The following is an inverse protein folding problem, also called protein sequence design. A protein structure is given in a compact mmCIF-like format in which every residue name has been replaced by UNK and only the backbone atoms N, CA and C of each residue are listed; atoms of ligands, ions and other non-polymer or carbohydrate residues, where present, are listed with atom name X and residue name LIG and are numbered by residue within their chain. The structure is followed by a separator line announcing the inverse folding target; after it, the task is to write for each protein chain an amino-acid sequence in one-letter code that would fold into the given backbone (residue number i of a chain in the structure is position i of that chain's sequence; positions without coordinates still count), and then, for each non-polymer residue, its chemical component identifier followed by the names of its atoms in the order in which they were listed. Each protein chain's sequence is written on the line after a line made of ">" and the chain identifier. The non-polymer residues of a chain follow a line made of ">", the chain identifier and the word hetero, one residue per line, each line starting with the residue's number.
data_IF_985059148031
#
_entry.id   IF_985059148031
#
_cell.length_a   1.000
_cell.length_b   1.000
_cell.length_c   1.000
_cell.angle_alpha   90.00
_cell.angle_beta   90.00
_cell.angle_gamma   90.00
#
_symmetry.space_group_name_H-M   'P 1'
#
loop_
_entity.id
_entity.type
_entity.pdbx_description
1 polymer ?
#
# COMPACT_ATOMS: atom_id res chain seq x y z
N UNK A 1 20.64 76.90 -23.24
CA UNK A 1 21.13 76.26 -23.68
C UNK A 1 20.78 74.61 -22.50
N UNK A 2 19.51 73.64 -23.16
CA UNK A 2 19.03 72.80 -22.76
C UNK A 2 19.77 71.27 -22.62
N UNK A 3 20.48 71.18 -20.91
CA UNK A 3 21.17 69.84 -20.77
C UNK A 3 20.00 68.68 -21.56
N UNK A 4 20.32 67.93 -22.44
CA UNK A 4 19.63 66.52 -23.03
C UNK A 4 21.01 65.82 -22.42
N UNK A 5 20.91 65.43 -20.58
CA UNK A 5 21.60 64.47 -20.51
C UNK A 5 21.25 63.80 -18.97
N UNK A 6 19.70 62.49 -19.71
CA UNK A 6 19.51 61.83 -18.39
C UNK A 6 18.49 60.73 -19.16
N UNK A 7 18.52 60.18 -20.31
CA UNK A 7 17.61 59.32 -20.89
C UNK A 7 18.38 57.31 -20.94
N UNK A 8 20.23 57.64 -20.92
CA UNK A 8 20.79 56.06 -20.82
C UNK A 8 20.77 55.61 -19.52
N UNK A 9 20.73 56.94 -18.22
CA UNK A 9 20.90 56.23 -16.86
C UNK A 9 19.27 56.00 -16.41
N UNK A 10 18.40 56.28 -16.72
CA UNK A 10 17.24 55.67 -16.81
C UNK A 10 17.02 54.04 -17.27
N UNK A 11 17.38 54.20 -18.45
CA UNK A 11 17.15 52.47 -19.08
C UNK A 11 18.12 51.19 -18.11
N UNK A 12 19.50 51.52 -17.59
CA UNK A 12 20.04 50.87 -16.55
C UNK A 12 19.50 50.94 -15.23
N UNK A 13 18.54 51.97 -14.38
CA UNK A 13 17.65 51.17 -13.55
C UNK A 13 16.45 50.45 -13.75
N UNK A 14 15.59 50.29 -14.86
CA UNK A 14 14.81 50.00 -15.74
C UNK A 14 15.43 48.82 -15.50
N UNK A 15 16.59 47.59 -15.92
CA UNK A 15 17.01 46.97 -16.25
C UNK A 15 17.38 46.03 -15.29
N UNK A 16 17.94 46.80 -14.22
CA UNK A 16 18.50 46.29 -13.02
C UNK A 16 17.06 45.81 -12.14
N UNK A 17 15.93 46.35 -11.85
CA UNK A 17 14.72 46.14 -11.33
C UNK A 17 14.21 45.08 -12.36
N UNK A 18 14.47 45.11 -13.42
CA UNK A 18 13.83 44.02 -13.88
C UNK A 18 14.20 42.76 -13.98
N UNK A 19 15.56 42.32 -13.75
CA UNK A 19 16.18 41.28 -13.22
C UNK A 19 15.80 40.90 -11.50
N UNK A 20 15.83 42.06 -10.56
CA UNK A 20 15.50 41.47 -8.91
C UNK A 20 14.46 41.24 -9.18
N UNK A 21 13.40 42.10 -9.93
CA UNK A 21 11.85 41.08 -10.01
C UNK A 21 11.90 39.97 -10.64
N UNK A 22 12.28 39.34 -11.37
CA UNK A 22 12.53 38.30 -11.83
C UNK A 22 12.99 37.02 -11.05
N UNK A 23 14.23 37.57 -10.57
CA UNK A 23 15.03 36.60 -9.73
C UNK A 23 13.91 36.56 -8.06
N UNK A 24 13.20 37.63 -8.05
CA UNK A 24 11.96 37.19 -6.56
C UNK A 24 10.97 36.71 -7.32
N UNK A 25 10.28 36.85 -8.48
CA UNK A 25 9.24 35.26 -8.97
C UNK A 25 9.86 34.07 -8.97
N UNK A 26 11.48 34.05 -9.60
CA UNK A 26 11.83 32.40 -9.84
C UNK A 26 12.02 32.30 -8.06
N UNK A 27 12.37 32.82 -7.14
CA UNK A 27 12.52 32.27 -5.70
C UNK A 27 11.16 32.05 -5.37
N UNK A 28 10.11 32.46 -5.51
CA UNK A 28 8.93 32.11 -5.35
C UNK A 28 8.04 30.78 -6.02
N UNK A 29 8.48 30.81 -7.08
CA UNK A 29 8.23 29.74 -8.26
C UNK A 29 9.22 28.42 -7.35
N UNK A 30 10.37 28.38 -7.26
CA UNK A 30 11.33 27.28 -6.68
C UNK A 30 10.64 27.20 -5.03
N UNK A 31 10.66 28.12 -4.41
CA UNK A 31 9.85 27.28 -2.97
C UNK A 31 8.84 26.99 -2.93
N UNK A 32 7.86 26.97 -4.05
CA UNK A 32 6.32 26.88 -4.02
C UNK A 32 6.45 25.30 -4.78
N UNK A 33 7.27 25.02 -5.53
CA UNK A 33 7.91 23.61 -6.36
C UNK A 33 8.66 22.99 -5.67
N UNK A 34 9.52 23.49 -4.86
CA UNK A 34 10.47 22.40 -3.69
C UNK A 34 9.44 23.13 -2.63
N UNK A 35 8.50 21.81 -2.13
CA UNK A 35 8.38 21.60 -1.02
C UNK A 35 9.22 21.18 -0.07
N UNK A 36 9.38 21.82 0.84
CA UNK A 36 10.73 21.42 1.52
C UNK A 36 9.96 19.54 1.82
N UNK A 37 11.14 18.45 1.51
CA UNK A 37 10.71 17.08 1.86
C UNK A 37 11.23 17.20 3.75
N UNK A 38 11.64 17.86 4.36
CA UNK A 38 12.09 18.22 5.75
C UNK A 38 10.96 18.25 6.89
N UNK A 39 10.03 17.72 6.01
CA UNK A 39 9.04 17.17 7.16
C UNK A 39 8.51 15.21 7.32
N UNK A 40 9.98 14.89 6.96
CA UNK A 40 10.10 13.82 7.13
C UNK A 40 10.71 12.96 7.81
N UNK A 41 12.05 13.56 8.97
CA UNK A 41 13.05 13.45 8.87
C UNK A 41 13.36 12.44 10.78
N UNK A 42 11.69 12.32 11.08
CA UNK A 42 11.81 11.74 12.59
C UNK A 42 10.69 10.04 12.28
N UNK A 43 10.45 9.73 11.16
CA UNK A 43 9.95 8.46 11.36
C UNK A 43 10.76 7.10 11.43
N UNK A 44 10.84 6.62 12.33
CA UNK A 44 11.52 5.33 12.80
C UNK A 44 10.90 4.53 12.21
N UNK A 45 11.64 3.15 11.64
CA UNK A 45 11.52 2.26 10.98
C UNK A 45 11.73 1.48 11.92
N UNK A 46 10.47 0.13 12.01
CA UNK A 46 10.44 -1.31 12.63
C UNK A 46 10.59 -2.16 11.78
N UNK A 47 11.45 -3.45 12.35
CA UNK A 47 11.33 -4.71 11.63
C UNK A 47 10.20 -5.20 12.39
N UNK A 48 9.63 -6.40 11.43
CA UNK A 48 8.52 -7.41 12.12
C UNK A 48 8.74 -8.56 11.02
N UNK A 49 8.59 -9.26 12.29
CA UNK A 49 8.89 -11.17 11.30
C UNK A 49 7.93 -11.94 11.97
N UNK A 50 6.93 -12.66 10.65
CA UNK A 50 6.43 -14.17 11.43
C UNK A 50 6.55 -15.15 9.85
N UNK A 51 6.52 -16.22 10.99
CA UNK A 51 6.89 -17.52 10.21
C UNK A 51 6.28 -18.37 10.11
N UNK A 52 5.88 -19.50 8.84
CA UNK A 52 5.05 -20.19 8.53
C UNK A 52 5.06 -21.25 8.24
N UNK A 53 4.58 -22.47 7.95
CA UNK A 53 4.36 -23.48 7.27
C UNK A 53 4.66 -23.23 5.67
N UNK A 54 3.63 -22.12 5.00
CA UNK A 54 3.28 -22.06 3.86
C UNK A 54 5.10 -20.02 3.69
N UNK A 55 5.27 -19.60 4.46
CA UNK A 55 5.98 -18.09 4.39
C UNK A 55 6.70 -18.17 5.40
N UNK A 56 7.91 -17.31 5.35
CA UNK A 56 8.62 -16.78 6.10
C UNK A 56 8.51 -15.16 5.64
N UNK A 57 8.04 -14.61 5.88
CA UNK A 57 7.76 -13.13 6.08
C UNK A 57 8.52 -12.06 7.17
N UNK A 58 9.32 -11.54 6.25
CA UNK A 58 9.87 -9.57 7.09
C UNK A 58 9.62 -8.87 6.84
N UNK A 59 9.26 -7.57 7.38
CA UNK A 59 8.98 -6.16 7.02
C UNK A 59 9.71 -5.42 7.33
N UNK A 60 10.45 -4.15 7.03
CA UNK A 60 10.64 -2.90 7.92
C UNK A 60 9.66 -1.75 7.43
N UNK A 61 8.99 -1.37 8.14
CA UNK A 61 8.25 -0.03 8.20
C UNK A 61 7.65 0.60 8.85
N UNK A 62 7.33 1.95 8.52
CA UNK A 62 6.83 2.83 9.42
C UNK A 62 5.23 3.25 9.04
N UNK A 63 5.23 4.30 9.59
CA UNK A 63 3.45 4.92 9.48
C UNK A 63 3.14 5.08 7.52
N UNK A 64 4.17 5.11 6.97
CA UNK A 64 3.96 5.18 5.22
C UNK A 64 4.27 4.88 4.17
N UNK A 65 5.50 3.58 4.71
CA UNK A 65 6.28 2.61 4.07
C UNK A 65 6.11 1.54 4.34
N UNK A 66 6.30 -0.03 3.70
CA UNK A 66 6.59 -0.75 3.93
C UNK A 66 7.57 -1.97 2.99
N UNK A 67 8.55 -2.32 3.59
CA UNK A 67 9.21 -2.85 2.51
C UNK A 67 9.51 -4.14 3.18
N UNK A 68 8.72 -5.25 2.19
CA UNK A 68 8.22 -6.62 2.86
C UNK A 68 9.04 -7.51 1.58
N UNK A 69 10.17 -8.74 2.75
CA UNK A 69 10.43 -9.40 1.95
C UNK A 69 9.70 -10.56 2.26
N UNK A 70 9.23 -11.84 1.43
CA UNK A 70 8.85 -13.14 1.51
C UNK A 70 9.69 -14.12 1.06
N UNK A 71 9.75 -15.05 1.81
CA UNK A 71 10.52 -16.71 1.07
C UNK A 71 9.22 -17.45 0.93
N UNK A 72 8.48 -18.11 0.06
CA UNK A 72 7.69 -19.01 0.22
C UNK A 72 8.15 -20.41 0.44
N UNK A 73 7.24 -21.15 0.74
CA UNK A 73 7.94 -22.16 1.51
C UNK A 73 6.85 -23.38 0.68
N UNK A 74 6.03 -24.22 1.15
CA UNK A 74 4.92 -25.06 0.62
C UNK A 74 3.43 -24.18 0.42
N UNK A 75 3.33 -24.48 -1.26
CA UNK A 75 2.37 -23.74 -1.68
C UNK A 75 1.04 -24.73 -1.73
N UNK A 76 1.14 -26.20 -1.84
CA UNK A 76 0.30 -26.97 -2.48
C UNK A 76 -1.22 -26.61 -2.14
N UNK A 77 -1.36 -26.22 -1.04
CA UNK A 77 -2.66 -25.76 -0.56
C UNK A 77 -3.30 -24.29 -0.35
N UNK A 78 -2.50 -23.16 -1.10
CA UNK A 78 -2.51 -22.01 -0.28
C UNK A 78 -3.06 -21.37 -2.01
N UNK A 79 -4.35 -20.39 -1.61
CA UNK A 79 -4.69 -19.54 -2.53
C UNK A 79 -4.63 -18.28 -2.59
N UNK A 80 -4.01 -17.49 -1.43
CA UNK A 80 -3.86 -16.29 -1.08
C UNK A 80 -2.82 -16.24 0.32
N UNK A 81 -1.89 -15.18 -0.04
CA UNK A 81 -0.77 -14.89 1.44
C UNK A 81 -0.68 -13.23 1.10
N UNK A 82 -1.27 -12.54 2.32
CA UNK A 82 -1.29 -11.55 2.35
C UNK A 82 -0.95 -11.04 3.75
N UNK A 83 -0.67 -9.46 4.32
CA UNK A 83 -0.42 -9.19 5.33
C UNK A 83 -1.94 -8.28 5.86
N UNK A 84 -2.46 -8.42 6.68
CA UNK A 84 -3.53 -7.27 7.41
C UNK A 84 -2.85 -6.60 8.49
N UNK A 85 -3.47 -5.27 9.32
CA UNK A 85 -3.58 -4.54 10.13
C UNK A 85 -4.08 -5.39 11.14
N UNK A 86 -3.03 -5.40 11.96
CA UNK A 86 -4.23 -6.17 13.46
C UNK A 86 -5.50 -5.22 14.04
N UNK A 87 -6.01 -6.13 14.26
CA UNK A 87 -7.40 -5.40 14.95
C UNK A 87 -7.41 -6.15 16.44
N UNK A 88 -6.72 -6.17 17.12
CA UNK A 88 -6.82 -6.80 19.11
C UNK A 88 -7.05 -8.39 18.79
N UNK A 89 -5.68 -9.05 17.79
CA UNK A 89 -5.59 -10.42 17.59
C UNK A 89 -6.66 -11.63 16.51
N UNK A 90 -7.29 -9.97 15.29
CA UNK A 90 -8.06 -10.55 14.75
C UNK A 90 -7.62 -9.82 13.65
N UNK A 91 -7.87 -10.26 12.25
CA UNK A 91 -7.41 -9.32 11.09
C UNK A 91 -8.42 -8.44 11.13
N UNK A 92 -7.67 -7.28 10.10
CA UNK A 92 -8.32 -6.07 10.15
C UNK A 92 -8.44 -5.95 8.37
N UNK A 93 -7.90 -4.34 8.20
CA UNK A 93 -7.85 -4.38 6.87
C UNK A 93 -6.47 -5.53 5.74
N UNK A 94 -6.86 -5.35 4.63
CA UNK A 94 -5.98 -5.91 3.93
C UNK A 94 -4.62 -4.67 4.28
N UNK A 95 -3.07 -4.81 4.25
CA UNK A 95 -2.27 -3.55 3.90
C UNK A 95 -1.63 -4.13 2.53
N UNK A 96 -1.29 -5.48 2.33
CA UNK A 96 -0.41 -6.04 1.17
C UNK A 96 -0.89 -7.43 0.73
N UNK A 97 -0.78 -7.36 -0.57
CA UNK A 97 -1.15 -8.87 -1.08
C UNK A 97 0.36 -9.47 -1.51
N UNK A 98 0.59 -10.65 -1.30
CA UNK A 98 1.68 -11.23 -1.02
C UNK A 98 1.66 -12.18 -2.61
N UNK A 99 0.33 -12.74 -2.49
CA UNK A 99 0.17 -13.47 -3.99
C UNK A 99 -0.91 -14.37 -3.71
N UNK A 100 -1.40 -14.75 -4.53
CA UNK A 100 -2.84 -15.06 -4.89
C UNK A 100 -2.91 -15.64 -6.48
N UNK A 101 -4.20 -16.85 -5.93
CA UNK A 101 -4.19 -17.69 -7.43
C UNK A 101 -5.27 -16.96 -7.99
N UNK A 102 -5.73 -17.20 -9.26
CA UNK A 102 -6.78 -16.64 -10.37
C UNK A 102 -7.94 -16.32 -9.81
N UNK A 103 -8.57 -17.54 -8.85
CA UNK A 103 -9.56 -17.52 -8.20
C UNK A 103 -9.87 -16.47 -7.24
N UNK A 104 -8.54 -15.77 -6.61
CA UNK A 104 -8.85 -14.76 -5.64
C UNK A 104 -8.86 -12.88 -6.38
N UNK A 105 -9.04 -12.89 -7.64
CA UNK A 105 -9.30 -12.30 -8.60
C UNK A 105 -10.61 -11.65 -9.10
N UNK A 106 -11.18 -13.24 -8.97
CA UNK A 106 -13.14 -13.22 -9.35
C UNK A 106 -13.23 -12.84 -7.80
N UNK A 107 -13.08 -13.16 -7.36
CA UNK A 107 -13.64 -12.47 -5.82
C UNK A 107 -14.41 -13.37 -5.00
N UNK A 108 -14.12 -13.80 -3.99
CA UNK A 108 -14.45 -14.31 -2.40
C UNK A 108 -15.95 -14.11 -2.03
N UNK A 109 -16.67 -14.49 -2.26
CA UNK A 109 -18.03 -14.63 -1.27
C UNK A 109 -17.61 -14.45 0.20
N UNK A 110 -18.11 -13.11 0.92
CA UNK A 110 -17.74 -12.77 2.07
C UNK A 110 -19.18 -13.19 2.95
N UNK A 111 -20.04 -13.96 3.98
CA UNK A 111 -21.11 -14.14 5.25
C UNK A 111 -21.55 -13.09 5.72
N UNK A 112 -20.20 -12.50 6.30
CA UNK A 112 -20.59 -11.38 7.14
C UNK A 112 -20.56 -9.67 6.55
N UNK A 113 -20.88 -8.88 6.31
CA UNK A 113 -21.00 -7.53 6.23
C UNK A 113 -19.67 -6.95 7.37
N UNK A 114 -19.15 -6.25 6.00
CA UNK A 114 -18.29 -5.42 6.96
C UNK A 114 -16.74 -6.18 7.55
N UNK A 115 -16.87 -7.73 7.75
CA UNK A 115 -16.14 -8.56 8.26
C UNK A 115 -14.15 -7.98 7.99
N UNK A 116 -14.28 -7.75 6.26
CA UNK A 116 -12.96 -6.98 6.07
C UNK A 116 -13.06 -5.79 5.46
N UNK A 117 -13.81 -4.63 6.10
CA UNK A 117 -13.49 -3.43 6.44
C UNK A 117 -11.77 -2.62 6.69
N UNK A 118 -11.59 -2.10 5.46
CA UNK A 118 -12.25 -0.36 4.80
C UNK A 118 -12.48 -1.07 3.43
N UNK A 119 -12.20 -2.36 2.87
CA UNK A 119 -12.94 -2.58 1.22
C UNK A 119 -14.42 -2.87 1.36
N UNK A 120 -14.94 -3.34 2.83
CA UNK A 120 -16.81 -3.61 2.42
C UNK A 120 -16.83 -2.27 3.16
N UNK A 121 -17.65 -1.34 2.45
CA UNK A 121 -18.63 -0.60 3.11
C UNK A 121 -20.22 -0.86 2.79
N UNK A 122 -20.39 0.05 3.19
CA UNK A 122 -22.33 0.19 2.99
C UNK A 122 -23.04 0.43 1.64
N UNK A 123 -22.12 0.73 1.06
CA UNK A 123 -22.34 0.91 -0.38
C UNK A 123 -22.03 -0.30 -1.30
N UNK A 124 -20.97 -1.06 -0.75
CA UNK A 124 -21.26 -2.39 -1.74
C UNK A 124 -21.66 -3.75 -1.18
N UNK A 125 -23.04 -3.87 -1.29
CA UNK A 125 -24.09 -4.40 -1.05
C UNK A 125 -23.73 -6.33 -0.99
N UNK A 126 -22.92 -6.30 -2.12
CA UNK A 126 -22.18 -7.74 -2.74
C UNK A 126 -20.78 -7.88 -2.52
N UNK A 127 -20.44 -7.75 -0.80
CA UNK A 127 -19.11 -7.95 -0.45
C UNK A 127 -18.57 -9.29 -1.09
N UNK A 128 -17.63 -9.26 -2.14
CA UNK A 128 -16.92 -9.71 -3.26
C UNK A 128 -15.68 -8.76 -2.24
N UNK A 129 -14.96 -10.70 -1.65
CA UNK A 129 -13.40 -9.53 -1.87
C UNK A 129 -12.65 -10.07 -3.23
N UNK A 130 -11.94 -9.02 -3.30
CA UNK A 130 -10.95 -9.49 -4.54
C UNK A 130 -9.58 -8.91 -4.47
N UNK A 131 -8.94 -10.28 -5.21
CA UNK A 131 -7.27 -8.83 -4.83
C UNK A 131 -7.02 -8.16 -6.14
N UNK A 132 -6.47 -6.98 -6.46
CA UNK A 132 -6.20 -6.06 -7.23
C UNK A 132 -6.18 -6.83 -8.16
N UNK A 133 -6.08 -6.45 -9.51
CA UNK A 133 -5.93 -6.78 -11.25
C UNK A 133 -4.31 -6.99 -11.25
N UNK A 134 -2.86 -7.82 -11.44
CA UNK A 134 -1.94 -8.07 -11.57
C UNK A 134 -0.72 -7.28 -11.50
N UNK A 135 -1.18 -5.48 -10.96
CA UNK A 135 0.13 -5.04 -10.25
C UNK A 135 1.40 -4.95 -9.57
N UNK A 136 1.34 -6.15 -9.54
CA UNK A 136 3.01 -6.30 -8.88
C UNK A 136 2.70 -7.52 -7.79
N UNK A 137 1.50 -7.94 -7.65
CA UNK A 137 1.24 -9.25 -6.70
C UNK A 137 1.25 -10.46 -7.94
N UNK A 138 2.22 -11.81 -7.62
CA UNK A 138 2.67 -12.75 -8.05
C UNK A 138 1.68 -13.83 -8.18
N UNK A 139 1.20 -14.56 -8.92
CA UNK A 139 0.31 -16.09 -8.79
C UNK A 139 1.46 -17.25 -8.13
N UNK A 140 0.30 -17.57 -7.00
CA UNK A 140 1.32 -18.14 -6.36
C UNK A 140 0.61 -19.87 -7.17
N UNK A 141 1.85 -20.44 -7.41
CA UNK A 141 1.85 -21.89 -7.80
C UNK A 141 3.34 -22.95 -7.12
N UNK A 142 2.51 -24.08 -7.33
CA UNK A 142 4.18 -25.27 -6.69
C UNK A 142 5.50 -24.43 -7.20
N UNK A 143 5.73 -23.82 -8.10
CA UNK A 143 7.14 -23.47 -8.91
C UNK A 143 7.55 -22.28 -7.78
N UNK A 144 7.00 -21.51 -7.44
CA UNK A 144 7.54 -20.54 -6.26
C UNK A 144 8.05 -21.15 -5.38
N UNK A 145 8.19 -22.00 -4.96
CA UNK A 145 8.05 -22.91 -3.70
C UNK A 145 9.67 -22.79 -3.57
N UNK A 146 10.57 -22.39 -2.02
CA UNK A 146 11.41 -22.04 -1.96
C UNK A 146 12.10 -20.85 -3.09
N UNK A 147 11.21 -20.06 -3.45
CA UNK A 147 11.61 -18.85 -4.09
C UNK A 147 11.54 -17.13 -3.23
N UNK A 148 11.69 -16.31 -3.36
CA UNK A 148 12.15 -14.96 -2.85
C UNK A 148 11.02 -14.38 -3.43
N UNK A 149 10.91 -12.93 -2.70
CA UNK A 149 9.97 -11.77 -3.11
C UNK A 149 10.52 -10.54 -2.48
N UNK A 150 10.56 -9.51 -3.42
CA UNK A 150 10.18 -8.24 -2.33
C UNK A 150 9.24 -7.18 -2.65
N UNK A 151 8.74 -6.68 -1.97
CA UNK A 151 7.82 -5.85 -2.82
C UNK A 151 8.14 -4.39 -1.39
N UNK A 152 7.23 -3.44 -2.22
CA UNK A 152 7.08 -2.01 -1.33
C UNK A 152 5.66 -1.79 -1.76
N UNK A 153 5.30 -1.56 -0.76
CA UNK A 153 3.36 -0.83 -0.20
C UNK A 153 3.85 0.64 0.13
N UNK A 154 2.75 1.62 -0.14
CA UNK A 154 3.02 2.51 0.69
C UNK A 154 1.58 3.02 1.08
N UNK A 155 1.64 3.47 1.90
CA UNK A 155 0.39 4.12 2.97
C UNK A 155 -0.13 4.75 2.00
N UNK A 156 -1.23 5.18 1.25
CA UNK A 156 -1.69 6.02 -0.54
C UNK A 156 -3.13 6.37 0.93
N UNK A 157 -2.87 7.66 1.25
CA UNK A 157 -3.61 8.28 2.26
C UNK A 157 -5.08 8.62 1.65
N UNK A 158 -5.15 8.32 0.47
CA UNK A 158 -6.24 8.82 -0.57
C UNK A 158 -7.68 8.35 0.25
N UNK A 159 -7.75 6.68 0.12
CA UNK A 159 -8.44 6.28 0.33
C UNK A 159 -9.21 6.42 1.80
N UNK A 160 -10.50 6.98 1.24
CA UNK A 160 -11.96 7.52 2.49
C UNK A 160 -11.98 6.39 3.55
N UNK A 161 -11.67 6.90 4.54
CA UNK A 161 -11.47 5.92 5.73
C UNK A 161 -9.88 5.14 6.31
N UNK A 162 -9.30 6.47 7.02
CA UNK A 162 -7.74 5.73 7.49
C UNK A 162 -7.57 4.54 7.67
N UNK A 163 -7.47 3.28 7.04
CA UNK A 163 -6.69 1.95 7.62
C UNK A 163 -6.07 2.16 9.01
N UNK A 164 -5.95 1.54 9.83
CA UNK A 164 -4.89 1.84 10.84
C UNK A 164 -3.48 1.61 10.41
N UNK A 165 -2.96 1.18 9.38
CA UNK A 165 -1.66 0.69 8.66
C UNK A 165 -1.08 -0.16 9.75
N UNK A 166 -0.38 -0.23 9.77
CA UNK A 166 0.58 -0.92 10.80
C UNK A 166 0.97 -0.24 12.11
N UNK A 167 -0.07 0.46 12.96
CA UNK A 167 -0.03 1.20 14.01
C UNK A 167 -0.36 0.36 15.11
N UNK A 168 -1.04 -0.45 15.00
CA UNK A 168 -1.57 -1.52 15.89
C UNK A 168 -1.25 -2.73 15.68
N UNK A 169 0.19 -2.93 14.78
CA UNK A 169 0.43 -4.14 14.42
C UNK A 169 0.22 -4.71 13.19
N UNK A 170 0.97 -5.58 12.95
CA UNK A 170 0.45 -6.27 11.58
C UNK A 170 0.19 -8.28 11.76
N UNK A 171 -0.82 -8.57 10.60
CA UNK A 171 -1.15 -9.71 11.03
C UNK A 171 -0.67 -10.71 9.63
N UNK A 172 -0.09 -12.08 9.61
CA UNK A 172 0.17 -12.50 8.29
C UNK A 172 -1.43 -13.49 7.81
N UNK A 173 -1.87 -13.38 6.53
CA UNK A 173 -3.07 -14.22 6.75
C UNK A 173 -2.82 -15.34 5.54
N UNK A 174 -3.42 -16.35 5.80
CA UNK A 174 -2.63 -17.11 4.29
C UNK A 174 -4.33 -18.00 4.55
N UNK A 175 -4.84 -18.11 3.20
CA UNK A 175 -6.01 -19.05 2.47
C UNK A 175 -5.75 -20.41 2.23
N UNK A 176 -6.83 -20.90 2.04
CA UNK A 176 -6.57 -21.88 1.03
C UNK A 176 -7.85 -22.08 0.38
N UNK A 177 -8.19 -23.13 -0.20
CA UNK A 177 -9.19 -23.38 -1.99
C UNK A 177 -11.05 -23.28 -1.26
N UNK A 178 -11.17 -23.90 -0.02
CA UNK A 178 -12.77 -23.75 0.45
C UNK A 178 -13.00 -22.39 0.55
N UNK A 179 -13.50 -22.19 -0.29
CA UNK A 179 -14.10 -20.71 -0.58
C UNK A 179 -14.96 -21.00 -1.43
N UNK A 180 -16.01 -19.72 -1.71
CA UNK A 180 -17.05 -19.42 -2.59
C UNK A 180 -16.61 -18.51 -3.76
N UNK A 181 -16.85 -18.61 -4.70
CA UNK A 181 -16.06 -17.72 -6.01
C UNK A 181 -17.19 -17.41 -6.62
N UNK A 182 -17.16 -15.97 -7.35
CA UNK A 182 -17.99 -15.56 -8.07
C UNK A 182 -17.38 -15.41 -9.35
N UNK A 183 -18.71 -16.07 -10.42
CA UNK A 183 -17.74 -16.69 -11.50
C UNK A 183 -19.03 -15.90 -12.46
N UNK A 184 -18.91 -14.97 -13.24
CA UNK A 184 -19.52 -14.35 -14.10
C UNK A 184 -21.09 -13.75 -13.33
N UNK A 185 -21.07 -13.84 -11.81
CA UNK A 185 -22.32 -13.08 -11.74
C UNK A 185 -22.82 -14.44 -10.90
N UNK A 186 -22.46 -15.63 -10.72
CA UNK A 186 -22.99 -16.36 -10.61
C UNK A 186 -22.09 -17.33 -9.32
N UNK A 187 -22.36 -17.67 -8.14
CA UNK A 187 -21.83 -18.33 -7.30
C UNK A 187 -21.25 -19.72 -7.56
N UNK A 188 -20.16 -19.96 -6.85
CA UNK A 188 -20.16 -21.61 -7.28
C UNK A 188 -20.49 -22.57 -5.87
N UNK A 189 -20.42 -23.88 -6.38
CA UNK A 189 -20.62 -24.76 -4.81
C UNK A 189 -19.49 -24.48 -3.82
N UNK A 190 -18.75 -23.81 -3.58
CA UNK A 190 -17.90 -23.69 -2.59
C UNK A 190 -18.97 -22.91 -1.57
N UNK A 191 -18.04 -23.03 -0.35
CA UNK A 191 -18.42 -22.87 1.46
C UNK A 191 -18.22 -20.83 1.19
N UNK A 192 -19.61 -20.44 1.35
CA UNK A 192 -19.12 -18.91 1.52
C UNK A 192 -18.03 -18.54 2.79
N UNK A 193 -17.06 -17.68 2.46
CA UNK A 193 -15.96 -17.34 3.46
C UNK A 193 -14.78 -17.35 3.07
N UNK A 194 -13.79 -16.86 3.55
CA UNK A 194 -12.82 -16.76 3.17
C UNK A 194 -11.56 -18.18 3.43
N UNK A 195 -11.77 -19.07 3.94
CA UNK A 195 -11.16 -19.74 4.00
C UNK A 195 -9.94 -19.99 4.80
N UNK A 196 -10.00 -19.10 6.11
CA UNK A 196 -8.18 -18.66 6.49
C UNK A 196 -7.85 -20.18 7.14
N UNK A 197 -6.52 -20.95 6.50
CA UNK A 197 -5.90 -21.98 7.20
C UNK A 197 -5.04 -21.71 8.67
N UNK A 198 -4.65 -20.26 8.15
CA UNK A 198 -3.26 -19.55 9.05
C UNK A 198 -3.66 -17.76 9.26
N UNK A 199 -3.08 -17.42 10.73
CA UNK A 199 -2.85 -16.06 11.18
C UNK A 199 -1.85 -16.48 12.09
N UNK A 200 -1.21 -15.33 11.78
CA UNK A 200 0.22 -15.46 12.73
C UNK A 200 0.21 -13.82 12.57
N UNK A 201 0.48 -12.80 14.00
CA UNK A 201 1.06 -11.90 14.46
C UNK A 201 2.61 -11.40 14.18
N UNK A 202 2.83 -10.55 13.52
CA UNK A 202 4.09 -10.26 13.37
C UNK A 202 4.81 -9.56 14.93
N UNK A 203 5.90 -10.40 15.38
CA UNK A 203 6.66 -9.63 16.09
C UNK A 203 7.89 -8.53 16.05
N UNK A 204 7.65 -7.56 16.79
CA UNK A 204 8.58 -6.93 16.26
C UNK A 204 10.14 -7.14 16.68
N UNK A 205 10.99 -7.18 15.99
CA UNK A 205 12.46 -7.66 16.22
C UNK A 205 12.70 -6.67 16.63
N UNK A 206 13.65 -6.20 17.58
CA UNK A 206 14.28 -5.43 18.54
C UNK A 206 16.03 -5.47 18.16
#
# INVERSE_FOLDING_TARGET
>A
MKRIASSKKINYIAVIIFFAVLLIVIYFLYSSFVKPEFYYNNMEFKNYSASSPYADVTFRGNDRIMYVNVKYKNLSNVSAIHIHADNNGSPGPILAWLGTTEDWQRGVKQTTKNSNAPCCSKNNPKCLLASPDHIGTPYLSTLMENSEKTFVFRNDSKSPGKCPWIKHGAMLVVHGFNFQQNINGKLTSGKPGLDIILKSVFNVQQ
#
